data_IF_383521969883
#
_entry.id   IF_383521969883
#
_cell.length_a   1.000
_cell.length_b   1.000
_cell.length_c   1.000
_cell.angle_alpha   90.00
_cell.angle_beta   90.00
_cell.angle_gamma   90.00
#
_symmetry.space_group_name_H-M   'P 1'
#
loop_
_entity.id
_entity.type
_entity.pdbx_description
1 polymer ?
#
# COMPACT_ATOMS: atom_id res chain seq x y z
N UNK A 1 -15.83 28.09 -22.48
CA UNK A 1 -15.09 27.63 -21.11
C UNK A 1 -14.07 26.77 -21.17
N UNK A 2 -12.70 26.71 -20.68
CA UNK A 2 -11.75 26.12 -20.76
C UNK A 2 -11.54 24.83 -20.27
N UNK A 3 -12.34 24.51 -19.79
CA UNK A 3 -12.32 22.95 -19.40
C UNK A 3 -13.61 22.15 -19.92
N UNK A 4 -12.75 21.45 -20.56
CA UNK A 4 -13.66 20.72 -21.23
C UNK A 4 -13.22 19.37 -21.01
N UNK A 5 -14.15 18.05 -20.74
CA UNK A 5 -13.81 16.57 -20.47
C UNK A 5 -13.87 16.16 -21.77
N UNK A 6 -12.54 15.54 -21.78
CA UNK A 6 -12.33 14.74 -23.44
C UNK A 6 -12.29 12.96 -22.82
N UNK A 7 -12.09 12.62 -21.69
CA UNK A 7 -11.93 11.23 -21.48
C UNK A 7 -12.47 10.74 -20.20
N UNK A 8 -12.94 10.25 -20.19
CA UNK A 8 -13.55 9.02 -18.55
C UNK A 8 -12.59 7.99 -18.61
N UNK A 9 -12.45 7.91 -17.45
CA UNK A 9 -11.27 6.60 -17.10
C UNK A 9 -11.85 5.74 -15.97
N UNK A 10 -12.55 4.91 -16.35
CA UNK A 10 -13.19 4.09 -15.22
C UNK A 10 -12.30 2.68 -14.53
N UNK A 11 -12.64 2.72 -13.30
CA UNK A 11 -11.91 1.80 -12.20
C UNK A 11 -12.39 1.08 -11.42
N UNK A 12 -12.67 -0.22 -12.34
CA UNK A 12 -13.57 -1.34 -11.79
C UNK A 12 -12.67 -2.04 -10.37
N UNK A 13 -13.44 -2.02 -9.35
CA UNK A 13 -12.65 -2.64 -7.98
C UNK A 13 -13.33 -3.61 -7.29
N UNK A 14 -12.36 -4.84 -7.36
CA UNK A 14 -13.43 -5.83 -6.15
C UNK A 14 -12.41 -6.20 -5.17
N UNK A 15 -13.63 -6.19 -4.38
CA UNK A 15 -13.18 -6.46 -2.56
C UNK A 15 -11.82 -7.88 -2.59
N UNK A 16 -11.18 -7.78 -2.37
CA UNK A 16 -10.54 -8.99 -2.13
C UNK A 16 -11.15 -10.01 -1.21
N UNK A 17 -10.96 -11.56 -1.64
CA UNK A 17 -11.95 -12.77 -1.45
C UNK A 17 -13.50 -12.56 -1.20
N UNK A 18 -14.23 -11.40 -2.21
CA UNK A 18 -15.75 -11.81 -2.28
C UNK A 18 -15.56 -11.77 -3.58
N UNK A 19 -16.33 -12.65 -4.29
CA UNK A 19 -17.28 -12.59 -5.53
C UNK A 19 -16.83 -11.54 -6.21
N UNK A 20 -16.49 -11.77 -7.74
CA UNK A 20 -16.78 -10.78 -9.16
C UNK A 20 -18.16 -10.74 -9.27
N UNK A 21 -18.80 -9.41 -9.39
CA UNK A 21 -20.00 -9.08 -9.55
C UNK A 21 -19.96 -8.68 -10.85
N UNK A 22 -18.97 -8.30 -11.43
CA UNK A 22 -19.12 -7.25 -12.95
C UNK A 22 -17.48 -7.03 -13.17
N UNK A 23 -17.07 -7.27 -14.40
CA UNK A 23 -15.85 -6.47 -14.97
C UNK A 23 -15.94 -5.77 -15.99
N UNK A 24 -14.89 -4.70 -16.27
CA UNK A 24 -14.73 -4.13 -17.46
C UNK A 24 -15.56 -4.76 -18.45
N UNK A 25 -16.39 -4.41 -19.41
CA UNK A 25 -17.40 -5.05 -20.59
C UNK A 25 -18.35 -6.16 -20.59
N UNK A 26 -18.66 -6.14 -18.68
CA UNK A 26 -19.92 -6.93 -18.56
C UNK A 26 -20.74 -6.05 -18.29
N UNK A 27 -22.15 -6.49 -18.52
CA UNK A 27 -23.52 -6.36 -17.75
C UNK A 27 -24.13 -4.88 -18.07
N UNK A 28 -23.81 -4.06 -16.52
CA UNK A 28 -23.99 -2.45 -16.87
C UNK A 28 -22.99 -1.76 -17.33
N UNK A 29 -21.81 -2.27 -16.74
CA UNK A 29 -20.14 -1.42 -17.39
C UNK A 29 -20.08 -1.66 -18.58
N UNK A 30 -20.37 -2.39 -19.48
CA UNK A 30 -20.26 -1.93 -20.97
C UNK A 30 -21.66 -1.10 -21.77
N UNK A 31 -22.81 -0.71 -20.62
CA UNK A 31 -23.86 -0.37 -20.90
C UNK A 31 -23.63 1.19 -20.96
N UNK A 32 -22.29 1.71 -19.63
CA UNK A 32 -21.71 2.48 -19.77
C UNK A 32 -20.79 3.24 -20.66
N UNK A 33 -20.07 2.33 -21.00
CA UNK A 33 -19.24 2.70 -22.19
C UNK A 33 -19.74 3.35 -23.47
N UNK A 34 -20.92 2.48 -23.49
CA UNK A 34 -21.70 2.73 -24.75
C UNK A 34 -22.52 4.30 -24.63
N UNK A 35 -22.82 4.81 -23.44
CA UNK A 35 -23.09 5.88 -23.15
C UNK A 35 -22.06 7.02 -23.16
N UNK A 36 -21.12 6.57 -22.58
CA UNK A 36 -19.95 7.53 -22.39
C UNK A 36 -19.14 7.66 -23.89
N UNK A 37 -19.30 6.46 -25.13
CA UNK A 37 -18.99 6.41 -26.40
C UNK A 37 -19.62 7.37 -27.00
N UNK A 38 -21.13 7.69 -27.18
CA UNK A 38 -22.49 8.06 -27.76
C UNK A 38 -22.29 9.32 -27.19
N UNK A 39 -21.89 9.86 -26.12
CA UNK A 39 -21.24 11.06 -25.94
C UNK A 39 -20.48 11.75 -26.11
N UNK A 40 -19.43 10.80 -26.87
CA UNK A 40 -17.76 11.34 -27.60
C UNK A 40 -16.52 11.50 -26.97
N UNK A 41 -16.55 10.92 -25.23
CA UNK A 41 -15.70 10.97 -24.93
C UNK A 41 -14.92 9.82 -25.09
N UNK A 42 -13.72 10.06 -24.92
CA UNK A 42 -12.73 8.69 -24.61
C UNK A 42 -13.23 8.17 -23.58
N UNK A 43 -12.98 6.93 -23.94
CA UNK A 43 -13.31 5.60 -22.56
C UNK A 43 -12.10 4.69 -22.70
N UNK A 44 -11.87 4.20 -20.94
CA UNK A 44 -10.84 3.36 -20.60
C UNK A 44 -11.33 2.68 -19.52
N UNK A 45 -11.67 1.59 -19.44
CA UNK A 45 -11.78 0.96 -18.18
C UNK A 45 -10.35 -0.32 -17.50
N UNK A 46 -10.33 -0.21 -16.30
CA UNK A 46 -9.26 -1.36 -15.97
C UNK A 46 -9.87 -2.21 -14.49
N UNK A 47 -9.92 -2.92 -14.55
CA UNK A 47 -9.88 -4.03 -13.50
C UNK A 47 -8.87 -3.82 -12.72
N UNK A 48 -9.11 -3.80 -11.21
CA UNK A 48 -8.27 -3.63 -10.16
C UNK A 48 -6.45 -3.03 -10.72
N UNK A 49 -6.63 -2.24 -10.94
CA UNK A 49 -5.09 -1.63 -11.45
C UNK A 49 -4.41 -1.63 -9.72
N UNK A 50 -3.33 -2.39 -10.13
CA UNK A 50 -2.10 -3.05 -9.00
C UNK A 50 -1.62 -1.23 -8.67
N UNK A 51 -1.62 -0.06 -8.74
CA UNK A 51 -1.41 0.89 -7.53
C UNK A 51 -2.68 1.14 -6.80
N UNK A 52 -3.81 0.56 -6.19
CA UNK A 52 -4.82 0.31 -5.72
C UNK A 52 -4.61 -0.37 -4.98
N UNK A 53 -4.34 -1.75 -5.76
CA UNK A 53 -4.32 -2.88 -4.73
C UNK A 53 -3.80 -3.13 -3.69
N UNK A 54 -2.84 -1.87 -3.06
CA UNK A 54 -2.52 -1.55 -1.72
C UNK A 54 -3.69 -1.28 -0.69
N UNK A 55 -4.32 -0.38 -1.77
CA UNK A 55 -5.33 0.36 -0.53
C UNK A 55 -6.34 -0.63 -0.18
N UNK A 56 -7.14 -1.36 -1.18
CA UNK A 56 -7.69 -2.61 -1.28
C UNK A 56 -7.89 -3.27 -0.48
N UNK A 57 -6.17 -3.80 -0.09
CA UNK A 57 -5.51 -4.98 1.19
C UNK A 57 -6.04 -4.64 2.45
N UNK A 58 -6.25 -2.99 2.66
CA UNK A 58 -6.25 -2.41 4.27
C UNK A 58 -6.89 -3.62 5.37
N UNK A 59 -7.84 -4.11 4.88
CA UNK A 59 -8.94 -4.67 5.41
C UNK A 59 -8.83 -6.12 5.80
N UNK A 60 -8.19 -6.80 4.55
CA UNK A 60 -7.65 -8.24 3.97
C UNK A 60 -6.39 -8.58 3.35
N UNK A 61 -5.57 -7.97 4.93
CA UNK A 61 -4.05 -8.74 3.98
C UNK A 61 -3.92 -10.73 3.86
N UNK A 62 -5.05 -11.14 4.70
CA UNK A 62 -4.66 -12.74 4.04
C UNK A 62 -5.01 -13.25 2.54
N UNK A 63 -6.12 -12.15 1.90
CA UNK A 63 -6.28 -12.38 0.61
C UNK A 63 -5.08 -12.64 -0.47
N UNK A 64 -5.60 -13.74 -1.02
CA UNK A 64 -4.18 -14.32 -2.06
C UNK A 64 -3.85 -12.93 -3.36
N UNK A 65 -4.77 -12.01 -3.82
CA UNK A 65 -4.55 -10.91 -4.31
C UNK A 65 -3.87 -10.01 -3.38
N UNK A 66 -3.99 -9.89 -2.21
CA UNK A 66 -3.10 -9.00 -1.26
C UNK A 66 -1.65 -9.61 -1.14
N UNK A 67 -1.05 -10.59 -1.29
CA UNK A 67 0.02 -11.27 -1.81
C UNK A 67 1.22 -10.36 -2.27
N UNK A 68 0.90 -10.30 -3.57
CA UNK A 68 1.69 -9.30 -4.19
C UNK A 68 2.11 -7.81 -3.53
N UNK A 69 0.72 -7.25 -3.46
CA UNK A 69 0.82 -6.15 -2.62
C UNK A 69 1.76 -5.87 -1.47
N UNK A 70 1.70 -7.28 -0.21
CA UNK A 70 2.43 -7.09 0.75
C UNK A 70 4.10 -7.52 0.88
N UNK A 71 4.35 -8.19 -0.45
CA UNK A 71 5.41 -8.28 -1.00
C UNK A 71 5.58 -7.19 -1.68
N UNK A 72 5.64 -6.12 -2.25
CA UNK A 72 5.78 -4.78 -2.68
C UNK A 72 6.01 -3.76 -1.54
N UNK A 73 5.24 -3.80 -0.67
CA UNK A 73 5.57 -3.03 0.71
C UNK A 73 6.91 -3.34 1.06
N UNK A 74 6.39 -4.94 1.55
CA UNK A 74 8.40 -5.39 2.26
C UNK A 74 9.31 -4.71 1.88
N UNK A 75 9.21 -4.74 0.41
CA UNK A 75 10.64 -4.65 -0.63
C UNK A 75 10.49 -2.93 -0.05
N UNK A 76 9.61 -1.92 -0.24
CA UNK A 76 9.91 -0.59 -0.35
C UNK A 76 9.91 -0.33 1.46
N UNK A 77 9.97 -1.00 2.21
CA UNK A 77 9.87 -1.10 3.57
C UNK A 77 11.51 -1.61 3.92
N UNK A 78 11.77 -2.30 3.51
CA UNK A 78 13.36 -3.04 3.34
C UNK A 78 14.19 -1.87 2.84
N UNK A 79 14.08 -1.08 1.74
CA UNK A 79 14.47 -0.23 1.12
C UNK A 79 14.40 1.08 2.27
N UNK A 80 13.82 1.62 2.60
CA UNK A 80 13.36 2.50 3.58
C UNK A 80 14.41 2.68 4.72
N UNK A 81 14.10 1.22 4.80
CA UNK A 81 15.13 0.88 6.76
C UNK A 81 16.36 0.87 6.14
N UNK A 82 17.33 0.31 4.73
CA UNK A 82 18.46 0.34 4.37
C UNK A 82 19.15 1.39 4.16
N UNK A 83 17.87 2.94 3.68
CA UNK A 83 18.40 4.03 3.75
C UNK A 83 18.06 5.13 5.03
N UNK A 84 17.83 4.25 6.58
CA UNK A 84 17.84 4.76 7.59
C UNK A 84 18.68 3.14 8.69
N UNK A 85 19.87 3.15 8.07
CA UNK A 85 20.50 2.65 9.04
C UNK A 85 21.72 3.24 9.30
N UNK A 86 21.88 4.60 9.95
CA UNK A 86 22.40 5.38 10.18
C UNK A 86 22.43 6.19 11.34
N UNK A 87 22.28 5.59 12.68
CA UNK A 87 22.16 6.37 14.32
C UNK A 87 22.20 4.90 15.06
N UNK A 88 23.26 5.07 15.58
CA UNK A 88 24.12 4.93 17.12
C UNK A 88 23.87 3.37 17.26
N UNK A 89 25.28 3.06 16.64
CA UNK A 89 26.00 2.03 17.63
C UNK A 89 26.61 2.82 19.08
N UNK A 90 25.97 2.63 20.17
CA UNK A 90 26.77 2.80 21.40
C UNK A 90 27.82 1.47 21.53
N UNK A 91 28.72 1.59 21.55
CA UNK A 91 29.96 0.45 22.18
C UNK A 91 29.37 0.05 23.73
N UNK A 92 29.09 -1.28 23.84
CA UNK A 92 28.98 -1.80 25.48
C UNK A 92 29.75 -1.29 26.29
N UNK A 93 30.61 -0.94 26.19
CA UNK A 93 31.57 -0.16 27.04
C UNK A 93 30.52 0.81 28.09
N UNK A 94 29.98 1.69 27.41
CA UNK A 94 28.85 2.26 28.46
C UNK A 94 28.16 1.80 28.85
N UNK A 95 27.58 0.71 28.61
CA UNK A 95 26.98 -0.48 29.74
C UNK A 95 27.23 -0.34 31.27
N UNK A 96 28.75 -0.94 30.83
CA UNK A 96 29.11 -1.37 32.08
C UNK A 96 29.54 -0.30 33.10
N UNK A 97 29.79 0.75 32.76
CA UNK A 97 30.42 1.92 33.87
C UNK A 97 28.89 2.13 34.39
N UNK A 98 27.74 1.92 34.07
CA UNK A 98 26.55 2.21 35.10
C UNK A 98 26.37 0.64 36.22
N UNK A 99 26.97 -0.26 35.86
CA UNK A 99 26.64 -1.62 36.70
C UNK A 99 28.03 -1.51 37.70
N UNK A 100 28.90 -1.10 37.23
CA UNK A 100 30.47 -0.97 38.35
C UNK A 100 29.86 0.44 39.56
N UNK A 101 29.08 0.91 38.97
CA UNK A 101 28.73 2.75 39.77
C UNK A 101 28.06 2.17 40.46
N UNK A 102 26.84 1.58 40.31
CA UNK A 102 25.89 1.28 41.52
C UNK A 102 25.95 0.67 42.60
N UNK A 103 27.15 -0.46 42.19
CA UNK A 103 27.36 -1.46 42.97
C UNK A 103 28.55 -0.63 43.97
N UNK A 104 28.85 0.28 44.14
CA UNK A 104 29.93 0.90 44.48
C UNK A 104 29.55 1.67 46.19
N UNK A 105 28.41 1.89 45.80
CA UNK A 105 26.96 3.14 46.56
C UNK A 105 26.69 2.12 47.48
N UNK A 106 26.56 1.03 47.51
CA UNK A 106 25.72 -0.15 48.41
C UNK A 106 26.62 -1.15 49.29
N UNK A 107 28.11 -0.80 49.02
CA UNK A 107 29.05 -1.35 50.15
C UNK A 107 29.48 0.06 51.07
N UNK A 108 29.04 0.96 51.24
CA UNK A 108 29.46 2.29 51.86
C UNK A 108 28.07 2.63 52.64
N UNK A 109 27.34 2.21 53.12
CA UNK A 109 26.53 2.10 54.43
C UNK A 109 26.48 0.92 55.26
#
# INVERSE_FOLDING_TARGET
GPYRVTKINILVLHTPDLPVVERCGEKSIIHLEHLIRDAQFEYICIDDPDELLLIMCGDSWGARECEVARTALRRAWDLKVLGKSNANHYPLSLLLLFFTGIFCQMLSN
#
